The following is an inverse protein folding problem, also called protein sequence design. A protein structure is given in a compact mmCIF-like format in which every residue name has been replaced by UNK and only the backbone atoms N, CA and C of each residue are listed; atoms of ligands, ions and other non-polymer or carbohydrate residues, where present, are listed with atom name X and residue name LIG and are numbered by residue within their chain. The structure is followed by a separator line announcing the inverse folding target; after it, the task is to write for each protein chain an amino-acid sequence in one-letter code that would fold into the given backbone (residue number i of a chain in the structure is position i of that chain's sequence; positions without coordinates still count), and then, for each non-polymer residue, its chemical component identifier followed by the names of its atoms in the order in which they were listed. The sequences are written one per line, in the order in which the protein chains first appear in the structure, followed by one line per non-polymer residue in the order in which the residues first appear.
data_IF_609177929431
#
_entry.id   IF_609177929431
#
_cell.length_a   1.000
_cell.length_b   1.000
_cell.length_c   1.000
_cell.angle_alpha   90.00
_cell.angle_beta   90.00
_cell.angle_gamma   90.00
#
_symmetry.space_group_name_H-M   'P 1'
#
loop_
_entity.id
_entity.type
_entity.pdbx_description
1 polymer ?
#
# COMPACT_ATOMS: atom_id res chain seq x y z
N UNK A 1 -19.60 5.90 -16.69
CA UNK A 1 -18.07 5.09 -17.36
C UNK A 1 -17.49 4.94 -15.67
N UNK A 2 -16.84 3.92 -15.51
CA UNK A 2 -16.14 3.20 -14.12
C UNK A 2 -15.38 3.81 -13.89
N UNK A 3 -15.60 4.69 -13.10
CA UNK A 3 -14.41 4.80 -12.28
C UNK A 3 -13.35 3.60 -11.64
N UNK A 4 -12.53 3.64 -11.99
CA UNK A 4 -11.19 2.96 -11.85
C UNK A 4 -10.46 3.43 -10.33
N UNK A 5 -11.03 3.24 -8.95
CA UNK A 5 -9.48 3.77 -8.29
C UNK A 5 -8.83 3.30 -8.10
N UNK A 6 -7.44 4.15 -7.85
CA UNK A 6 -6.38 3.45 -7.88
C UNK A 6 -6.14 2.75 -6.21
N UNK A 7 -5.51 1.10 -6.44
CA UNK A 7 -5.39 0.59 -5.24
C UNK A 7 -4.19 0.20 -5.40
N UNK A 8 -3.38 0.17 -3.99
CA UNK A 8 -2.38 -0.70 -3.48
C UNK A 8 -2.13 -1.61 -2.46
N UNK A 9 -1.52 -3.20 -3.05
CA UNK A 9 -1.58 -4.12 -2.10
C UNK A 9 -0.23 -3.62 -1.72
N UNK A 10 -0.28 -3.97 -0.10
CA UNK A 10 1.26 -4.14 0.77
C UNK A 10 1.10 -5.32 1.79
N UNK A 11 2.02 -5.96 1.32
CA UNK A 11 2.36 -7.23 2.37
C UNK A 11 3.31 -6.91 3.81
N UNK A 12 3.00 -7.29 4.28
CA UNK A 12 3.75 -7.00 5.75
C UNK A 12 3.69 -8.25 6.31
N UNK A 13 4.87 -8.36 6.93
CA UNK A 13 5.51 -9.07 8.04
C UNK A 13 6.14 -8.54 9.20
N UNK A 14 5.88 -7.46 9.30
CA UNK A 14 6.41 -6.60 10.34
C UNK A 14 8.03 -6.48 10.95
N UNK A 15 8.63 -6.97 9.85
CA UNK A 15 10.01 -6.68 9.48
C UNK A 15 10.34 -5.15 8.76
N UNK A 16 11.48 -4.76 9.59
CA UNK A 16 11.81 -3.71 9.19
C UNK A 16 11.69 -3.16 7.28
N UNK A 17 12.06 -4.51 6.67
CA UNK A 17 11.74 -3.86 5.22
C UNK A 17 10.53 -3.87 5.00
N UNK A 18 9.37 -4.30 5.32
CA UNK A 18 8.10 -4.71 5.20
C UNK A 18 7.62 -3.03 5.37
N UNK A 19 8.18 -2.90 6.86
CA UNK A 19 7.81 -1.01 7.50
C UNK A 19 8.43 -0.18 6.32
N UNK A 20 9.65 -0.16 6.06
CA UNK A 20 10.07 0.87 5.10
C UNK A 20 9.09 0.69 4.13
N UNK A 21 9.00 -0.63 3.42
CA UNK A 21 7.91 -1.00 1.75
C UNK A 21 6.38 0.19 2.26
N UNK A 22 5.94 -0.21 3.36
CA UNK A 22 4.64 0.63 3.71
C UNK A 22 4.96 2.30 3.54
N UNK A 23 5.84 2.82 3.95
CA UNK A 23 6.56 4.34 4.23
C UNK A 23 6.45 4.63 3.00
N UNK A 24 6.83 4.06 1.98
CA UNK A 24 6.93 4.00 0.40
C UNK A 24 5.65 3.92 -0.43
N UNK A 25 4.82 3.11 0.13
CA UNK A 25 3.93 2.68 -0.40
C UNK A 25 2.99 4.10 -0.35
N UNK A 26 2.94 4.66 1.21
CA UNK A 26 2.07 6.00 1.42
C UNK A 26 2.38 6.62 0.62
N UNK A 27 3.62 7.27 0.41
CA UNK A 27 4.08 7.91 -0.70
C UNK A 27 3.90 8.02 -1.84
N UNK A 28 3.57 6.92 -2.57
CA UNK A 28 2.89 6.32 -3.64
C UNK A 28 1.48 6.86 -3.72
N UNK A 29 0.70 6.12 -2.56
CA UNK A 29 -0.42 6.54 -2.58
C UNK A 29 -1.36 7.84 -2.57
N UNK A 30 -0.61 8.90 -2.15
CA UNK A 30 -0.76 10.07 -1.76
C UNK A 30 -0.55 10.98 -3.10
N UNK A 31 0.06 10.02 -4.01
CA UNK A 31 0.71 11.19 -5.37
C UNK A 31 -0.26 10.63 -6.31
N UNK A 32 -0.63 9.22 -6.06
CA UNK A 32 -1.47 9.04 -7.16
C UNK A 32 -3.07 8.88 -7.09
N UNK A 33 -3.85 9.48 -5.50
CA UNK A 33 -4.71 9.38 -4.96
C UNK A 33 -5.16 7.61 -4.66
N UNK A 34 -4.46 7.15 -4.30
CA UNK A 34 -5.08 5.39 -4.17
C UNK A 34 -5.28 4.96 -2.70
N UNK A 35 -6.16 4.19 -2.51
CA UNK A 35 -6.40 3.84 -1.66
C UNK A 35 -5.02 2.46 -0.92
N UNK A 36 -4.83 2.08 0.10
CA UNK A 36 -3.93 1.03 0.57
C UNK A 36 -4.61 0.27 1.34
N UNK A 37 -4.11 -1.02 0.94
CA UNK A 37 -4.65 -2.54 1.17
C UNK A 37 -3.94 -2.73 2.06
N UNK A 38 -3.43 -2.97 3.37
CA UNK A 38 -2.47 -3.70 4.20
C UNK A 38 -2.46 -5.49 4.21
N UNK A 39 -1.85 -6.22 4.02
CA UNK A 39 -2.17 -7.91 3.92
C UNK A 39 -0.47 -8.54 4.74
N UNK A 40 -1.39 -9.03 5.74
CA UNK A 40 -0.59 -9.69 6.81
C UNK A 40 -1.01 -11.50 6.64
N UNK A 41 0.01 -12.49 6.41
CA UNK A 41 -0.17 -13.94 6.10
C UNK A 41 0.60 -14.35 7.34
N UNK A 42 -0.24 -15.30 8.19
CA UNK A 42 -0.21 -16.29 9.16
C UNK A 42 0.56 -17.54 8.83
#
# INVERSE_FOLDING_TARGET
METRENKILVPVDFGEQSLIALDQSYNIARMVNAEIYILHVI
#
